data_IF_855127162178
#
_entry.id   IF_855127162178
#
_cell.length_a   1.000
_cell.length_b   1.000
_cell.length_c   1.000
_cell.angle_alpha   90.00
_cell.angle_beta   90.00
_cell.angle_gamma   90.00
#
_symmetry.space_group_name_H-M   'P 1'
#
loop_
_entity.id
_entity.type
_entity.pdbx_description
1 polymer ?
#
# COMPACT_ATOMS: atom_id res chain seq x y z
N UNK A 1 14.51 13.19 -16.27
CA UNK A 1 13.04 13.94 -15.66
C UNK A 1 12.50 12.20 -14.88
N UNK A 2 12.60 12.54 -13.60
CA UNK A 2 12.24 11.45 -12.82
C UNK A 2 11.04 11.26 -13.01
N UNK A 3 10.63 9.97 -13.46
CA UNK A 3 9.14 9.47 -13.97
C UNK A 3 8.56 9.34 -12.24
N UNK A 4 7.77 9.78 -11.74
CA UNK A 4 6.93 9.79 -10.56
C UNK A 4 5.90 8.35 -10.60
N UNK A 5 6.25 7.20 -10.18
CA UNK A 5 5.42 6.07 -10.54
C UNK A 5 4.66 5.85 -9.78
N UNK A 6 3.63 5.85 -9.40
CA UNK A 6 2.59 5.27 -8.37
C UNK A 6 2.89 3.93 -8.47
N UNK A 7 2.61 3.07 -7.15
CA UNK A 7 2.96 1.68 -6.54
C UNK A 7 1.51 0.95 -6.31
N UNK A 8 0.85 0.38 -6.25
CA UNK A 8 -0.32 -0.33 -5.82
C UNK A 8 0.29 -1.32 -4.64
N UNK A 9 -0.31 -1.26 -3.60
CA UNK A 9 0.23 -1.80 -2.59
C UNK A 9 -0.27 -3.08 -2.32
N UNK A 10 -1.26 -3.37 -3.09
CA UNK A 10 -1.69 -4.39 -2.89
C UNK A 10 -1.66 -5.45 -4.49
N UNK A 11 -2.04 -4.94 -5.63
CA UNK A 11 -1.24 -5.58 -6.65
C UNK A 11 0.03 -5.28 -7.24
N UNK A 12 0.92 -4.64 -6.64
CA UNK A 12 1.90 -3.67 -7.15
C UNK A 12 2.31 -3.19 -8.49
N UNK A 13 0.75 -2.87 -9.03
CA UNK A 13 0.51 -2.26 -10.26
C UNK A 13 1.54 -0.91 -10.20
N UNK A 14 2.42 -0.49 -11.42
CA UNK A 14 3.18 0.49 -11.27
C UNK A 14 2.22 1.37 -12.52
N UNK A 15 2.04 2.71 -12.24
CA UNK A 15 1.55 3.90 -12.91
C UNK A 15 2.57 4.89 -12.92
N UNK A 16 2.07 6.25 -14.04
CA UNK A 16 3.07 7.21 -14.24
C UNK A 16 2.00 8.02 -13.55
N UNK A 17 2.48 8.95 -12.49
CA UNK A 17 1.76 10.02 -12.10
C UNK A 17 1.32 10.65 -13.13
N UNK A 18 2.13 10.59 -13.84
CA UNK A 18 1.53 11.93 -15.33
C UNK A 18 0.61 11.75 -16.03
N UNK A 19 0.13 10.40 -15.80
CA UNK A 19 -1.32 9.95 -16.95
C UNK A 19 -2.11 9.58 -15.96
N UNK A 20 -2.23 9.85 -14.97
CA UNK A 20 -3.60 9.94 -14.23
C UNK A 20 -3.38 11.12 -12.77
N UNK A 21 -4.24 11.68 -12.32
CA UNK A 21 -4.53 12.56 -11.51
C UNK A 21 -4.41 11.54 -9.78
N UNK A 22 -3.29 11.65 -9.76
CA UNK A 22 -2.58 10.82 -8.16
C UNK A 22 -4.16 10.80 -7.29
N UNK A 23 -5.32 11.74 -7.20
CA UNK A 23 -6.48 11.76 -6.66
C UNK A 23 -7.15 10.17 -6.87
N UNK A 24 -6.99 9.93 -8.32
CA UNK A 24 -8.01 8.33 -7.73
C UNK A 24 -7.55 7.42 -7.24
N UNK A 25 -6.19 7.09 -7.04
CA UNK A 25 -5.70 6.07 -6.19
C UNK A 25 -6.01 6.67 -4.33
N UNK A 26 -6.64 5.48 -4.28
CA UNK A 26 -6.46 5.03 -2.47
C UNK A 26 -5.32 5.63 -1.80
N UNK A 27 -5.45 6.27 -1.03
CA UNK A 27 -4.47 6.83 0.15
C UNK A 27 -5.17 6.03 1.65
N UNK A 28 -3.91 5.60 2.32
CA UNK A 28 -3.86 4.80 3.73
C UNK A 28 -2.13 5.62 4.16
N UNK A 29 -2.46 6.48 5.41
CA UNK A 29 -2.02 6.69 6.23
C UNK A 29 -1.78 5.14 7.20
N UNK A 30 -0.30 5.49 7.66
CA UNK A 30 0.51 4.25 8.28
C UNK A 30 0.08 5.49 10.02
N UNK A 31 -0.13 4.35 11.01
CA UNK A 31 -0.08 4.88 12.24
C UNK A 31 1.39 5.37 12.18
N UNK A 32 1.31 6.46 13.28
CA UNK A 32 3.02 7.14 13.45
C UNK A 32 4.05 6.28 14.36
N UNK A 33 3.67 5.34 14.96
CA UNK A 33 4.56 4.28 15.27
C UNK A 33 5.11 2.93 14.25
N UNK A 34 4.66 3.12 13.40
CA UNK A 34 4.56 2.06 12.18
C UNK A 34 5.89 2.38 11.43
N UNK A 35 7.07 1.74 11.84
CA UNK A 35 8.33 1.95 10.47
C UNK A 35 8.31 0.97 9.75
N UNK A 36 7.89 0.90 8.04
CA UNK A 36 7.68 -0.59 7.03
C UNK A 36 8.56 0.00 6.04
N UNK A 37 9.70 -0.79 5.68
CA UNK A 37 10.16 -0.37 4.53
C UNK A 37 9.08 -1.04 3.47
N UNK A 38 8.57 -0.38 2.61
CA UNK A 38 7.85 -0.81 1.12
C UNK A 38 8.29 -0.37 0.11
N UNK A 39 8.53 -0.26 -1.12
CA UNK A 39 8.59 -0.05 -2.56
C UNK A 39 7.58 0.90 -2.35
N UNK A 40 6.08 0.26 -2.24
CA UNK A 40 4.65 1.31 -2.50
C UNK A 40 4.52 2.15 -1.65
N UNK A 41 5.40 2.60 -0.73
CA UNK A 41 5.26 3.35 0.96
C UNK A 41 6.01 4.64 0.00
N UNK A 42 5.42 5.89 0.40
CA UNK A 42 5.94 7.03 -0.22
C UNK A 42 5.52 7.85 1.29
N UNK A 43 6.52 8.38 1.84
CA UNK A 43 6.92 8.43 3.28
C UNK A 43 5.82 7.83 3.99
N UNK A 44 4.61 8.18 4.65
CA UNK A 44 3.82 7.39 5.87
C UNK A 44 2.79 7.17 5.24
N UNK A 45 2.62 7.08 3.75
CA UNK A 45 1.14 6.95 2.90
C UNK A 45 1.43 5.95 1.78
N UNK A 46 0.54 4.47 2.17
CA UNK A 46 0.04 3.46 0.63
C UNK A 46 -0.29 4.28 0.00
N UNK A 47 -0.12 3.63 -1.36
CA UNK A 47 -1.41 3.83 -2.35
C UNK A 47 -1.73 2.46 -3.11
N UNK A 48 -2.80 2.97 -2.91
CA UNK A 48 -3.67 1.50 -4.31
C UNK A 48 -4.79 2.04 -4.96
N UNK A 49 -4.30 1.68 -6.13
CA UNK A 49 -4.82 1.28 -7.26
C UNK A 49 -6.62 1.37 -7.81
N UNK A 50 -7.12 1.90 -7.96
CA UNK A 50 -8.86 2.20 -8.32
C UNK A 50 -9.02 0.87 -8.60
N UNK A 51 -8.91 0.16 -8.92
CA UNK A 51 -8.95 -1.27 -9.34
C UNK A 51 -9.37 -2.26 -8.02
N UNK A 52 -8.22 -1.51 -6.91
CA UNK A 52 -7.96 -2.56 -5.90
C UNK A 52 -8.90 -1.96 -4.58
N UNK A 53 -8.92 -0.75 -4.83
CA UNK A 53 -10.04 0.06 -3.82
C UNK A 53 -11.56 0.03 -4.54
N UNK A 54 -11.68 -0.27 -5.83
CA UNK A 54 -13.30 -0.41 -5.97
C UNK A 54 -13.50 -1.94 -5.73
N UNK A 55 -12.66 -3.10 -5.89
CA UNK A 55 -12.56 -3.98 -5.58
C UNK A 55 -13.22 -4.66 -4.11
N UNK A 56 -12.39 -3.87 -3.66
CA UNK A 56 -12.27 -4.25 -2.16
C UNK A 56 -12.27 -3.36 -1.31
N UNK A 57 -13.90 -3.03 -0.18
CA UNK A 57 -13.85 -1.60 0.54
C UNK A 57 -12.81 -1.88 1.34
N UNK A 58 -12.34 -2.70 1.92
CA UNK A 58 -11.82 -3.30 3.17
C UNK A 58 -10.24 -3.92 3.06
N UNK A 59 -9.99 -2.80 2.13
CA UNK A 59 -8.85 -2.86 1.23
C UNK A 59 -7.71 -2.12 1.91
N UNK A 60 -7.87 -1.27 3.12
CA UNK A 60 -7.46 -0.65 4.26
C UNK A 60 -6.61 -1.62 5.36
N UNK A 61 -7.66 -2.50 5.24
CA UNK A 61 -7.74 -3.73 6.61
C UNK A 61 -6.76 -4.60 6.36
N UNK A 62 -6.83 -4.64 4.75
CA UNK A 62 -6.32 -6.31 4.39
C UNK A 62 -4.79 -5.90 4.08
N UNK A 63 -4.87 -4.31 3.73
CA UNK A 63 -2.74 -4.17 3.51
C UNK A 63 -2.11 -3.90 4.70
N UNK A 64 -2.78 -3.03 5.92
CA UNK A 64 -2.23 -3.22 7.40
C UNK A 64 -2.45 -4.67 7.81
N UNK A 65 -2.74 -5.81 7.60
CA UNK A 65 -2.88 -7.10 8.26
C UNK A 65 -1.93 -7.79 7.51
N UNK A 66 -1.66 -7.59 6.15
CA UNK A 66 -0.68 -7.84 5.61
C UNK A 66 0.46 -7.37 5.45
N UNK A 67 0.95 -5.82 6.32
CA UNK A 67 1.92 -5.31 6.70
C UNK A 67 2.25 -6.08 8.18
N UNK A 68 1.78 -6.43 8.61
CA UNK A 68 1.47 -7.08 9.96
C UNK A 68 1.12 -5.81 11.06
N UNK A 69 0.88 -4.32 11.01
CA UNK A 69 0.11 -3.78 11.69
C UNK A 69 -1.54 -4.00 12.13
N UNK A 70 -2.22 -5.05 12.05
CA UNK A 70 -3.11 -5.42 12.43
C UNK A 70 -3.07 -5.57 14.19
N UNK A 71 -3.79 -5.17 14.97
CA UNK A 71 -3.87 -5.42 16.19
C UNK A 71 -3.99 -6.78 16.73
N UNK A 72 -3.25 -7.49 17.25
CA UNK A 72 -3.63 -8.47 17.72
C UNK A 72 -3.06 -9.97 16.54
N UNK A 73 -1.91 -9.75 15.90
CA UNK A 73 -1.39 -10.98 15.38
C UNK A 73 0.62 -10.89 16.02
N UNK A 74 0.77 -11.87 16.18
CA UNK A 74 2.52 -11.79 16.65
C UNK A 74 3.05 -12.00 15.42
N UNK A 75 3.83 -10.43 15.00
CA UNK A 75 4.81 -10.73 14.05
C UNK A 75 6.04 -11.96 14.05
N UNK A 76 5.70 -12.88 13.37
CA UNK A 76 7.11 -13.40 13.30
C UNK A 76 7.28 -14.40 11.70
N UNK A 77 8.43 -14.47 11.17
CA UNK A 77 8.33 -14.46 9.87
C UNK A 77 8.74 -15.65 9.35
N UNK A 78 8.47 -15.84 7.62
CA UNK A 78 9.00 -16.89 7.01
C UNK A 78 9.09 -17.77 6.48
N UNK A 79 9.04 -18.39 5.59
CA UNK A 79 8.37 -19.24 4.39
C UNK A 79 9.00 -20.94 4.74
N UNK A 80 8.35 -22.10 4.41
CA UNK A 80 8.47 -23.23 4.26
C UNK A 80 8.14 -24.17 3.13
N UNK A 81 8.84 -24.37 2.36
CA UNK A 81 9.15 -25.15 1.09
C UNK A 81 8.07 -25.43 0.07
#
# INVERSE_FOLDING_TARGET
>A
MSRLYLRCAICSRQQAEGLISGAAWGRLELPPDAEIEHPALRGSTFRACPGCTSRHPDWQDQLLTSLGLAPGFPLHPEPAQ
#
